data_IF_531348791988
#
_entry.id   IF_531348791988
#
_cell.length_a   1.000
_cell.length_b   1.000
_cell.length_c   1.000
_cell.angle_alpha   90.00
_cell.angle_beta   90.00
_cell.angle_gamma   90.00
#
_symmetry.space_group_name_H-M   'P 1'
#
loop_
_entity.id
_entity.type
_entity.pdbx_description
1 polymer ?
#
# COMPACT_ATOMS: atom_id res chain seq x y z
N UNK A 1 -71.31 -10.17 11.50
CA UNK A 1 -70.10 -9.79 10.76
C UNK A 1 -68.90 -10.83 10.55
N UNK A 2 -68.96 -10.94 8.91
CA UNK A 2 -68.18 -12.30 9.30
C UNK A 2 -66.43 -11.68 8.87
N UNK A 3 -65.72 -11.12 9.76
CA UNK A 3 -64.18 -10.82 9.41
C UNK A 3 -63.64 -12.28 8.71
N UNK A 4 -63.71 -11.85 7.50
CA UNK A 4 -63.16 -12.98 6.09
C UNK A 4 -61.00 -12.58 6.33
N UNK A 5 -60.69 -13.51 7.60
CA UNK A 5 -59.45 -13.45 7.84
C UNK A 5 -58.80 -13.71 6.24
N UNK A 6 -57.78 -12.62 5.73
CA UNK A 6 -57.47 -12.51 4.28
C UNK A 6 -55.75 -13.61 5.18
N UNK A 7 -56.01 -14.86 5.11
CA UNK A 7 -55.09 -15.85 5.01
C UNK A 7 -53.84 -15.46 3.95
N UNK A 8 -52.54 -15.45 4.52
CA UNK A 8 -51.72 -15.26 3.50
C UNK A 8 -51.60 -16.49 2.89
N UNK A 9 -51.62 -16.70 1.37
CA UNK A 9 -51.91 -17.75 0.96
C UNK A 9 -50.45 -18.08 0.59
N UNK A 10 -48.80 -17.86 0.76
CA UNK A 10 -48.15 -18.47 1.65
C UNK A 10 -47.87 -18.73 2.43
N UNK A 11 -48.54 -18.58 3.34
CA UNK A 11 -48.89 -19.20 4.94
C UNK A 11 -49.52 -20.24 5.13
N UNK A 12 -50.15 -20.48 4.19
CA UNK A 12 -51.47 -21.91 3.82
C UNK A 12 -50.53 -22.86 3.60
N UNK A 13 -50.25 -22.43 2.43
CA UNK A 13 -49.67 -23.20 1.68
C UNK A 13 -48.39 -23.91 2.28
N UNK A 14 -47.84 -23.25 2.61
CA UNK A 14 -46.36 -23.53 3.95
C UNK A 14 -46.84 -24.60 4.97
N UNK A 15 -48.20 -24.64 5.58
CA UNK A 15 -48.57 -25.62 6.56
C UNK A 15 -48.96 -26.74 5.95
N UNK A 16 -49.92 -26.68 5.10
CA UNK A 16 -49.59 -27.82 3.85
C UNK A 16 -48.82 -29.02 3.62
N UNK A 17 -47.70 -28.10 3.37
CA UNK A 17 -46.10 -28.52 2.69
C UNK A 17 -45.60 -28.61 3.33
N UNK A 18 -45.39 -29.08 4.86
CA UNK A 18 -44.38 -29.15 5.89
C UNK A 18 -43.38 -29.88 5.15
N UNK A 19 -42.74 -30.75 4.41
CA UNK A 19 -41.82 -31.83 3.79
C UNK A 19 -40.95 -30.92 3.13
N UNK A 20 -41.56 -30.17 2.09
CA UNK A 20 -40.80 -29.34 0.81
C UNK A 20 -40.33 -27.96 2.08
N UNK A 21 -41.15 -27.42 3.24
CA UNK A 21 -40.19 -26.42 3.56
C UNK A 21 -39.27 -26.44 4.70
N UNK A 22 -39.01 -28.11 5.22
CA UNK A 22 -37.92 -28.77 5.54
C UNK A 22 -36.82 -29.12 4.91
N UNK A 23 -36.86 -29.74 4.07
CA UNK A 23 -35.96 -29.84 2.59
C UNK A 23 -35.63 -28.33 2.02
N UNK A 24 -36.21 -27.46 1.81
CA UNK A 24 -35.86 -25.94 1.65
C UNK A 24 -35.40 -25.24 2.77
N UNK A 25 -35.24 -25.57 4.08
CA UNK A 25 -34.47 -25.03 5.00
C UNK A 25 -33.11 -25.83 5.41
N UNK A 26 -32.97 -27.06 4.74
CA UNK A 26 -32.09 -27.81 5.05
C UNK A 26 -30.65 -26.98 3.80
N UNK A 27 -31.51 -26.96 2.58
CA UNK A 27 -30.92 -26.57 1.67
C UNK A 27 -30.22 -25.30 1.42
N UNK A 28 -30.82 -24.27 2.31
CA UNK A 28 -30.10 -22.91 2.97
C UNK A 28 -29.26 -22.99 3.89
N UNK A 29 -29.56 -23.88 4.54
CA UNK A 29 -28.30 -24.36 5.83
C UNK A 29 -27.18 -24.61 5.57
N UNK A 30 -26.95 -25.21 4.27
CA UNK A 30 -25.72 -26.14 3.50
C UNK A 30 -25.45 -25.27 3.11
N UNK A 31 -26.37 -24.18 1.82
CA UNK A 31 -26.13 -23.19 0.75
C UNK A 31 -25.21 -22.34 1.87
N UNK A 32 -26.06 -21.74 2.95
CA UNK A 32 -24.82 -20.65 3.78
C UNK A 32 -23.79 -21.28 4.97
N UNK A 33 -23.83 -22.41 5.33
CA UNK A 33 -22.35 -23.08 5.03
C UNK A 33 -21.85 -23.16 4.19
N UNK A 34 -21.88 -23.53 3.50
CA UNK A 34 -20.62 -23.39 2.49
C UNK A 34 -20.40 -22.00 1.82
N UNK A 35 -21.43 -20.79 1.94
CA UNK A 35 -20.76 -19.72 1.32
C UNK A 35 -19.66 -19.08 2.07
N UNK A 36 -20.55 -19.44 3.41
CA UNK A 36 -19.61 -18.52 4.86
C UNK A 36 -17.87 -19.67 4.78
N UNK A 37 -17.98 -20.73 4.46
CA UNK A 37 -16.05 -21.58 4.20
C UNK A 37 -15.67 -20.40 2.82
N UNK A 38 -16.69 -20.31 2.06
CA UNK A 38 -15.95 -20.00 0.89
C UNK A 38 -15.40 -18.28 0.57
N UNK A 39 -16.26 -17.93 1.53
CA UNK A 39 -15.88 -16.19 1.52
C UNK A 39 -14.30 -16.22 2.23
N UNK A 40 -13.54 -15.21 0.74
CA UNK A 40 -12.47 -14.93 1.03
C UNK A 40 -12.38 -14.67 2.37
N UNK A 41 -11.44 -14.16 3.28
CA UNK A 41 -11.14 -13.42 4.46
C UNK A 41 -10.20 -13.16 4.58
N UNK A 42 -9.44 -12.72 3.27
CA UNK A 42 -8.61 -11.79 3.03
C UNK A 42 -8.80 -10.19 3.70
N UNK A 43 -7.94 -9.88 5.31
CA UNK A 43 -8.90 -8.43 5.59
C UNK A 43 -8.34 -7.51 4.95
N UNK A 44 -7.41 -6.99 3.71
CA UNK A 44 -7.42 -6.71 2.91
C UNK A 44 -6.62 -6.96 1.33
N UNK A 45 -6.93 -6.59 0.67
CA UNK A 45 -6.97 -6.67 -0.46
C UNK A 45 -5.30 -5.82 -0.70
N UNK A 46 -4.19 -7.32 -1.23
CA UNK A 46 -2.94 -6.92 -1.47
C UNK A 46 -2.89 -5.61 -2.23
N UNK A 47 -2.46 -4.18 -1.83
CA UNK A 47 -2.15 -3.50 -3.02
C UNK A 47 -0.29 -3.66 -3.50
N UNK A 48 -0.34 -4.36 -4.60
CA UNK A 48 1.18 -4.71 -4.84
C UNK A 48 1.04 -3.41 -5.49
N UNK A 49 1.12 -2.32 -5.22
CA UNK A 49 1.76 -0.90 -5.48
C UNK A 49 3.34 -0.96 -5.35
N UNK A 50 4.09 -1.34 -6.50
CA UNK A 50 5.37 -0.97 -6.32
C UNK A 50 5.89 0.34 -6.39
N UNK A 51 6.21 1.09 -5.42
CA UNK A 51 6.70 2.56 -5.00
C UNK A 51 7.80 2.70 -4.54
N UNK A 52 8.68 3.43 -4.32
CA UNK A 52 10.20 3.54 -4.33
C UNK A 52 9.80 5.35 -3.86
N UNK A 53 10.79 5.81 -2.84
CA UNK A 53 10.69 7.03 -2.40
C UNK A 53 12.39 7.43 -2.49
N UNK A 54 12.33 8.32 -3.04
CA UNK A 54 13.91 9.11 -3.23
C UNK A 54 13.31 10.29 -2.60
N UNK A 55 14.28 10.35 -0.84
CA UNK A 55 14.12 11.41 0.01
C UNK A 55 15.62 12.28 0.15
N UNK A 56 15.32 13.52 -0.35
CA UNK A 56 16.49 14.18 0.06
C UNK A 56 16.37 15.53 0.34
N UNK A 57 17.69 15.70 1.78
CA UNK A 57 17.62 16.75 3.00
C UNK A 57 19.22 17.36 2.20
N UNK A 58 18.31 18.87 2.54
CA UNK A 58 19.29 19.95 1.99
C UNK A 58 19.30 21.08 2.93
N UNK A 59 19.77 21.15 3.85
CA UNK A 59 19.04 22.16 5.00
C UNK A 59 19.11 23.32 4.53
N UNK A 60 18.78 24.02 4.70
CA UNK A 60 18.75 25.64 4.56
C UNK A 60 18.46 26.47 3.38
N UNK A 61 18.08 25.71 2.43
CA UNK A 61 17.47 26.25 1.53
C UNK A 61 15.61 25.99 1.45
N UNK A 62 15.34 27.13 0.61
CA UNK A 62 13.90 27.09 0.31
C UNK A 62 13.21 25.92 -0.65
N UNK A 63 11.84 25.67 -0.24
CA UNK A 63 10.72 24.78 -1.48
C UNK A 63 11.55 25.01 -2.67
N UNK A 64 11.44 26.33 -3.04
CA UNK A 64 11.46 27.26 -4.41
C UNK A 64 12.95 26.37 -5.10
N UNK A 65 14.05 26.67 -4.57
CA UNK A 65 15.69 26.44 -4.48
C UNK A 65 15.86 24.75 -4.50
N UNK A 66 14.89 24.18 -3.31
CA UNK A 66 14.96 22.43 -3.02
C UNK A 66 14.50 22.10 -4.35
N UNK A 67 13.29 22.53 -5.32
CA UNK A 67 12.65 22.26 -6.45
C UNK A 67 13.62 22.25 -7.51
N UNK A 68 13.91 23.65 -7.59
CA UNK A 68 15.23 23.46 -8.93
C UNK A 68 16.28 22.96 -8.95
N UNK A 69 16.94 22.91 -7.83
CA UNK A 69 18.02 22.32 -7.33
C UNK A 69 18.43 21.11 -7.12
N UNK A 70 17.43 19.95 -6.69
CA UNK A 70 16.90 19.07 -6.38
C UNK A 70 16.39 17.79 -6.81
N UNK A 71 15.04 18.89 -6.71
CA UNK A 71 13.70 17.85 -7.37
C UNK A 71 13.66 17.64 -9.26
N UNK A 72 13.84 18.69 -9.62
CA UNK A 72 14.24 18.58 -11.05
C UNK A 72 14.94 18.38 -11.54
N UNK A 73 16.14 18.25 -11.37
CA UNK A 73 17.06 17.61 -11.84
C UNK A 73 16.94 15.50 -11.82
N UNK A 74 16.27 15.57 -10.42
CA UNK A 74 16.30 13.90 -10.30
C UNK A 74 14.85 13.38 -11.29
N UNK A 75 13.95 14.30 -11.60
CA UNK A 75 12.96 14.05 -11.68
C UNK A 75 13.00 14.01 -13.04
N UNK A 76 13.72 14.76 -13.85
CA UNK A 76 14.30 14.62 -15.53
C UNK A 76 14.80 13.07 -15.23
N UNK A 77 15.83 12.77 -14.95
CA UNK A 77 16.03 11.59 -14.77
C UNK A 77 15.22 10.52 -14.57
N UNK A 78 14.50 10.13 -13.55
CA UNK A 78 13.90 9.57 -13.45
C UNK A 78 12.31 9.15 -14.23
N UNK A 79 11.78 10.14 -14.85
CA UNK A 79 10.95 10.29 -15.61
C UNK A 79 11.17 9.29 -16.68
N UNK A 80 12.62 8.87 -17.26
CA UNK A 80 12.95 7.57 -18.00
C UNK A 80 12.99 6.11 -17.85
N UNK A 81 12.61 6.05 -16.89
CA UNK A 81 12.69 4.70 -15.88
C UNK A 81 11.54 3.53 -17.07
N UNK A 82 12.34 2.64 -17.28
CA UNK A 82 11.34 2.13 -17.48
C UNK A 82 10.49 0.85 -16.83
N UNK A 83 9.13 1.03 -17.22
CA UNK A 83 8.16 0.34 -16.17
C UNK A 83 7.63 1.46 -15.40
N UNK A 84 7.87 2.59 -15.33
CA UNK A 84 7.03 4.13 -14.63
C UNK A 84 5.70 4.01 -15.40
N UNK A 85 4.83 4.47 -13.86
CA UNK A 85 3.42 4.68 -13.89
C UNK A 85 3.05 5.90 -13.66
N UNK A 86 3.56 6.32 -12.71
CA UNK A 86 3.34 7.48 -12.04
C UNK A 86 4.69 8.08 -11.49
N UNK A 87 4.84 9.24 -11.23
CA UNK A 87 5.78 9.80 -10.50
C UNK A 87 5.34 11.34 -10.00
N UNK A 88 5.18 11.02 -8.32
CA UNK A 88 4.98 12.25 -8.05
C UNK A 88 6.34 13.35 -6.95
N UNK A 89 6.23 14.73 -7.08
CA UNK A 89 7.03 15.11 -6.14
C UNK A 89 6.68 16.11 -5.24
N UNK A 90 7.72 15.94 -4.13
CA UNK A 90 7.06 17.40 -3.54
C UNK A 90 8.71 17.98 -2.60
N UNK A 91 8.51 19.62 -3.04
CA UNK A 91 9.43 20.18 -2.11
C UNK A 91 9.09 20.75 -1.22
N UNK A 92 9.84 20.56 -0.30
CA UNK A 92 9.44 21.41 1.46
C UNK A 92 10.88 22.08 1.64
N UNK A 93 11.09 22.97 3.06
CA UNK A 93 12.06 23.84 2.92
C UNK A 93 13.13 23.08 3.42
N UNK A 94 14.02 22.50 2.82
CA UNK A 94 15.26 21.78 3.69
C UNK A 94 15.15 20.38 2.66
N UNK A 95 13.91 19.61 2.54
CA UNK A 95 13.99 18.68 1.70
C UNK A 95 12.82 18.44 0.27
N UNK A 96 13.93 17.50 -0.58
CA UNK A 96 13.06 16.99 -1.36
C UNK A 96 12.59 15.73 -1.67
N UNK A 97 11.33 14.97 -1.69
CA UNK A 97 10.23 13.75 -1.48
C UNK A 97 10.17 13.49 -3.02
N UNK A 98 10.31 12.61 -3.43
CA UNK A 98 9.55 12.12 -4.69
C UNK A 98 9.26 10.25 -4.95
N UNK A 99 7.93 10.11 -5.26
CA UNK A 99 7.03 8.86 -5.18
C UNK A 99 7.52 8.43 -6.18
N UNK A 100 7.50 6.98 -6.71
CA UNK A 100 7.88 6.49 -7.93
C UNK A 100 6.99 5.39 -8.12
N UNK A 101 5.77 5.69 -8.79
CA UNK A 101 5.37 4.44 -8.82
C UNK A 101 5.26 3.40 -10.28
N UNK A 102 5.59 2.00 -9.78
CA UNK A 102 5.69 1.63 -10.84
C UNK A 102 4.96 0.55 -11.18
N UNK A 103 4.95 -0.17 -12.48
CA UNK A 103 4.13 -1.52 -12.47
C UNK A 103 4.07 -2.52 -11.91
N UNK A 104 2.69 -3.31 -11.72
CA UNK A 104 2.66 -4.62 -10.20
C UNK A 104 3.50 -5.92 -11.04
N UNK A 105 4.09 -5.60 -12.18
CA UNK A 105 4.56 -6.41 -12.81
C UNK A 105 6.38 -6.22 -12.73
N UNK A 106 6.73 -5.10 -12.28
CA UNK A 106 7.87 -4.79 -11.35
C UNK A 106 8.63 -5.21 -10.26
N UNK A 107 9.54 -6.12 -10.31
CA UNK A 107 9.57 -6.67 -8.46
C UNK A 107 10.32 -5.44 -7.86
N UNK A 108 9.96 -5.07 -6.71
CA UNK A 108 10.09 -3.92 -6.16
C UNK A 108 11.50 -3.35 -5.60
N UNK A 109 12.72 -4.78 -5.35
CA UNK A 109 14.02 -4.67 -5.12
C UNK A 109 14.64 -4.17 -6.88
N UNK A 110 14.04 -4.59 -8.33
CA UNK A 110 14.73 -4.38 -9.45
C UNK A 110 14.43 -2.63 -9.63
N UNK A 111 12.97 -2.62 -9.12
CA UNK A 111 12.18 -1.01 -9.70
C UNK A 111 13.39 0.48 -8.15
N UNK A 112 13.63 0.01 -7.14
CA UNK A 112 14.52 0.55 -6.03
C UNK A 112 15.82 0.53 -6.92
N UNK A 113 16.75 -0.09 -7.78
CA UNK A 113 17.84 -0.59 -8.12
C UNK A 113 17.38 0.52 -9.56
N UNK A 114 17.24 0.36 -10.14
CA UNK A 114 16.87 1.17 -11.27
C UNK A 114 16.81 2.60 -10.83
N UNK A 115 15.86 3.08 -10.12
CA UNK A 115 15.93 4.28 -9.47
C UNK A 115 16.97 4.96 -8.66
N UNK A 116 17.78 3.99 -8.09
CA UNK A 116 18.73 4.36 -7.43
C UNK A 116 19.91 4.39 -8.46
N UNK A 117 20.20 3.75 -9.32
CA UNK A 117 21.66 3.66 -10.44
C UNK A 117 20.92 5.22 -11.49
N UNK A 118 19.68 5.67 -11.19
CA UNK A 118 19.64 6.83 -12.23
C UNK A 118 20.40 8.28 -11.36
N UNK A 119 19.42 8.12 -9.61
CA UNK A 119 20.04 9.00 -8.44
C UNK A 119 21.41 9.42 -8.80
N UNK A 120 21.99 8.00 -8.35
CA UNK A 120 23.44 7.45 -8.80
C UNK A 120 24.22 8.83 -9.83
N UNK A 121 23.19 8.43 -11.04
CA UNK A 121 24.10 9.52 -11.98
C UNK A 121 23.77 10.86 -11.87
N UNK A 122 22.67 10.99 -11.57
CA UNK A 122 22.64 12.76 -11.54
C UNK A 122 23.50 13.43 -10.04
N UNK A 123 23.73 12.33 -8.89
CA UNK A 123 24.54 12.92 -8.07
C UNK A 123 25.95 12.70 -8.39
N UNK A 124 26.32 12.31 -9.46
CA UNK A 124 27.69 12.70 -9.88
C UNK A 124 28.51 13.46 -10.75
N UNK A 125 27.25 14.34 -11.44
CA UNK A 125 27.39 15.70 -12.15
C UNK A 125 27.88 16.78 -11.25
N UNK A 126 28.69 17.04 -11.72
CA UNK A 126 29.21 18.51 -11.48
C UNK A 126 28.51 19.72 -10.71
N UNK A 127 27.26 19.62 -11.34
CA UNK A 127 26.28 20.64 -10.70
C UNK A 127 25.40 20.38 -9.93
N UNK A 128 25.60 19.18 -9.11
CA UNK A 128 24.90 18.72 -8.00
C UNK A 128 24.99 19.14 -6.84
N UNK A 129 24.39 19.93 -6.08
CA UNK A 129 24.54 20.35 -4.88
C UNK A 129 25.42 19.71 -3.77
N UNK A 130 25.98 21.01 -2.87
CA UNK A 130 26.82 20.48 -1.99
C UNK A 130 26.90 20.92 -0.87
N UNK A 131 26.75 20.18 0.56
CA UNK A 131 26.42 20.97 1.75
C UNK A 131 27.78 20.48 2.06
N UNK A 132 28.24 21.07 3.17
CA UNK A 132 29.11 21.02 4.50
C UNK A 132 30.51 20.67 3.47
N UNK A 133 30.72 20.76 2.49
CA UNK A 133 32.16 19.96 1.72
C UNK A 133 31.60 18.95 1.15
N UNK A 134 30.29 18.55 1.35
CA UNK A 134 30.17 16.82 0.72
C UNK A 134 29.09 17.01 -0.11
N UNK A 135 28.93 15.89 -1.52
CA UNK A 135 27.62 16.19 -2.38
C UNK A 135 26.17 15.46 -1.24
N UNK A 136 25.37 16.38 -1.70
CA UNK A 136 23.77 15.94 -1.30
C UNK A 136 23.92 14.31 -1.20
N UNK A 137 23.35 13.57 -0.55
CA UNK A 137 23.23 11.89 -0.95
C UNK A 137 21.49 11.55 -0.32
N UNK A 138 20.72 11.42 -1.84
CA UNK A 138 19.57 11.22 -2.00
C UNK A 138 19.23 9.44 -0.99
N UNK A 139 18.81 9.46 0.04
CA UNK A 139 18.08 8.52 0.35
C UNK A 139 16.89 7.19 -0.97
N UNK A 140 17.50 6.34 -1.74
CA UNK A 140 16.36 5.43 -2.21
C UNK A 140 15.69 4.43 -1.16
N UNK A 141 14.64 4.51 -0.90
CA UNK A 141 13.86 3.73 -0.12
C UNK A 141 12.66 2.49 -0.77
N UNK A 142 12.02 1.53 -0.73
CA UNK A 142 11.30 1.16 -0.74
C UNK A 142 9.99 1.12 -0.29
N UNK A 143 8.71 1.21 -0.59
CA UNK A 143 7.82 1.29 1.00
C UNK A 143 6.91 -0.09 0.58
N UNK A 144 7.33 -1.09 1.75
CA UNK A 144 6.81 -1.83 1.95
C UNK A 144 5.41 -1.62 3.14
N UNK A 145 3.94 -2.13 2.54
CA UNK A 145 3.52 -1.88 3.48
C UNK A 145 2.59 -3.20 4.82
N UNK A 146 3.66 -4.31 4.11
CA UNK A 146 3.65 -5.50 4.89
C UNK A 146 4.51 -4.99 6.66
N UNK A 147 5.57 -4.36 6.22
CA UNK A 147 6.41 -4.36 7.17
C UNK A 147 5.92 -2.70 8.24
N UNK A 148 5.32 -2.49 7.81
CA UNK A 148 4.60 -1.19 8.84
C UNK A 148 3.61 -1.58 9.52
N UNK A 149 2.92 -2.60 9.44
CA UNK A 149 1.98 -3.37 10.17
C UNK A 149 2.67 -4.36 11.23
N UNK A 150 2.87 -4.45 12.03
CA UNK A 150 3.22 -5.43 12.64
C UNK A 150 2.23 -5.75 13.85
N UNK A 151 1.98 -7.65 13.35
CA UNK A 151 0.57 -8.14 13.66
C UNK A 151 1.00 -8.54 14.88
N UNK A 152 1.79 -8.38 15.57
CA UNK A 152 1.83 -8.64 16.89
C UNK A 152 2.75 -8.17 17.83
N UNK A 153 2.98 -7.07 18.66
CA UNK A 153 4.27 -6.70 19.45
C UNK A 153 3.88 -7.22 20.92
N UNK A 154 5.11 -7.94 21.05
CA UNK A 154 5.42 -8.60 22.33
C UNK A 154 6.37 -8.08 22.91
N UNK A 155 6.16 -7.45 24.15
CA UNK A 155 6.88 -6.33 24.88
C UNK A 155 6.97 -7.46 25.94
N UNK A 156 8.50 -7.87 26.05
CA UNK A 156 9.01 -9.00 27.64
C UNK A 156 9.41 -7.81 29.14
N UNK A 157 8.66 -7.36 29.78
CA UNK A 157 9.60 -7.23 31.00
C UNK A 157 9.90 -7.93 32.09
N UNK A 158 10.94 -8.16 32.33
CA UNK A 158 11.64 -8.94 33.34
C UNK A 158 13.03 -8.04 33.61
N UNK A 159 13.63 -8.36 34.91
CA UNK A 159 14.80 -8.03 34.97
C UNK A 159 16.17 -9.03 34.52
N UNK A 160 16.60 -8.83 33.42
CA UNK A 160 17.45 -9.18 32.36
C UNK A 160 18.83 -9.14 32.97
N UNK A 161 19.43 -9.49 33.46
CA UNK A 161 21.54 -9.22 33.48
C UNK A 161 21.86 -9.74 32.45
N UNK A 162 22.31 -9.16 31.65
CA UNK A 162 22.98 -9.17 30.48
C UNK A 162 24.21 -9.79 30.88
N UNK A 163 24.29 -10.77 30.54
CA UNK A 163 26.03 -11.36 30.43
C UNK A 163 26.82 -11.48 29.49
N UNK A 164 27.51 -10.59 29.16
CA UNK A 164 28.78 -10.39 28.44
C UNK A 164 29.25 -11.84 27.65
#
# INVERSE_FOLDING_TARGET
MNKKNREFFLSSWAIENKTIIYILMVIFLISGITAYNTMPREPFPEINTTNVFVATVFPGNSAEEIEKLVTNPLEEEIKGVKGLVELESSSYEGISVINVEFDDEVLIEVARQRVKDLVDNVTVRDDWPTFNNSKIDPSVTEFDFAERYPVLNITLLGDYTVEE
#
